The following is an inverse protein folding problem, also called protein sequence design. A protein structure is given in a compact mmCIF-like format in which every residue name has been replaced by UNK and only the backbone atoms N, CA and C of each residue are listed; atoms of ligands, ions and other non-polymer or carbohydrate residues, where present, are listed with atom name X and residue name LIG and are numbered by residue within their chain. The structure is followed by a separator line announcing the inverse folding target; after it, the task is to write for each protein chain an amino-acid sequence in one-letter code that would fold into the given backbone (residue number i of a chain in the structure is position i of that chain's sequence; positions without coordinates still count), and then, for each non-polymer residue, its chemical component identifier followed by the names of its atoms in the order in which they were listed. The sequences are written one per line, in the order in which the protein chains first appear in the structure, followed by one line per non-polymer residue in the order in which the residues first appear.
data_IF_320920339596
#
_entry.id   IF_320920339596
#
_cell.length_a   1.000
_cell.length_b   1.000
_cell.length_c   1.000
_cell.angle_alpha   90.00
_cell.angle_beta   90.00
_cell.angle_gamma   90.00
#
_symmetry.space_group_name_H-M   'P 1'
#
loop_
_entity.id
_entity.type
_entity.pdbx_description
1 polymer ?
#
# COMPACT_ATOMS: atom_id res chain seq x y z
N UNK A 1 -0.16 5.89 -10.11
CA UNK A 1 -0.98 6.91 -9.16
C UNK A 1 -1.90 6.73 -8.65
N UNK A 2 -2.32 7.06 -7.69
CA UNK A 2 -4.26 6.62 -7.09
C UNK A 2 -4.41 7.91 -5.96
N UNK A 3 -6.12 9.06 -6.72
CA UNK A 3 -6.42 9.34 -6.32
C UNK A 3 -7.63 9.31 -5.55
N UNK A 4 -7.71 9.09 -4.54
CA UNK A 4 -9.00 8.72 -3.67
C UNK A 4 -9.76 10.25 -3.42
N UNK A 5 -11.18 9.89 -2.87
CA UNK A 5 -12.18 10.89 -3.38
C UNK A 5 -12.14 12.33 -2.14
N UNK A 6 -10.99 12.14 -1.28
CA UNK A 6 -10.34 13.32 -0.41
C UNK A 6 -9.56 14.34 -0.80
N UNK A 7 -8.92 13.33 -2.12
CA UNK A 7 -8.08 14.19 -2.67
C UNK A 7 -6.35 13.77 -2.08
N UNK A 8 -6.62 12.89 -1.30
CA UNK A 8 -5.15 12.01 -1.07
C UNK A 8 -4.67 11.55 -2.73
N UNK A 9 -3.06 11.82 -2.93
CA UNK A 9 -2.61 10.97 -3.50
C UNK A 9 -1.34 9.63 -2.81
N UNK A 10 -1.85 8.68 -3.53
CA UNK A 10 -1.30 7.40 -3.19
C UNK A 10 -0.12 7.11 -4.71
N UNK A 11 1.21 6.83 -4.26
CA UNK A 11 1.93 6.49 -5.12
C UNK A 11 2.20 5.22 -5.03
N UNK A 12 1.63 4.17 -5.99
CA UNK A 12 2.17 2.85 -5.92
C UNK A 12 2.99 2.48 -6.90
N UNK A 13 4.39 1.58 -6.53
CA UNK A 13 5.23 1.10 -6.98
C UNK A 13 4.88 0.02 -8.66
N UNK A 14 4.26 -0.68 -7.98
CA UNK A 14 3.62 -1.73 -9.30
C UNK A 14 1.84 -2.54 -8.74
N UNK A 15 1.56 -2.83 -9.59
CA UNK A 15 0.00 -3.58 -9.48
C UNK A 15 -0.32 -4.18 -8.06
N UNK A 16 0.76 -5.23 -7.90
CA UNK A 16 0.91 -5.96 -6.30
C UNK A 16 0.73 -5.27 -5.35
N UNK A 17 1.29 -3.94 -5.27
CA UNK A 17 1.07 -2.91 -4.11
C UNK A 17 -0.27 -2.45 -4.24
N UNK A 18 -0.53 -1.53 -5.12
CA UNK A 18 -1.96 -1.33 -5.59
C UNK A 18 -3.08 -2.39 -4.96
N UNK A 19 -3.17 -3.74 -5.46
CA UNK A 19 -3.94 -4.56 -4.75
C UNK A 19 -3.93 -4.95 -3.31
N UNK A 20 -2.49 -4.92 -3.07
CA UNK A 20 -2.62 -5.60 -1.26
C UNK A 20 -3.16 -4.85 -0.52
N UNK A 21 -2.84 -3.07 -1.34
CA UNK A 21 -3.38 -2.18 -0.20
C UNK A 21 -4.72 -1.97 -0.15
N UNK A 22 -5.25 -1.71 -1.58
CA UNK A 22 -7.04 -1.53 -1.65
C UNK A 22 -7.83 -2.49 -1.87
N UNK A 23 -7.62 -3.73 -2.35
CA UNK A 23 -8.41 -4.61 -2.55
C UNK A 23 -8.34 -5.67 -0.85
N UNK A 24 -7.00 -6.27 -1.23
CA UNK A 24 -6.73 -7.06 0.16
C UNK A 24 -6.58 -6.13 1.42
N UNK A 25 -6.27 -4.69 1.66
CA UNK A 25 -6.68 -4.13 2.81
C UNK A 25 -5.46 -4.73 3.92
N UNK A 26 -4.36 -4.70 3.00
CA UNK A 26 -3.32 -5.38 4.37
C UNK A 26 -2.39 -4.14 4.19
N UNK A 27 -1.91 -4.19 5.42
CA UNK A 27 -1.02 -3.31 5.97
C UNK A 27 0.60 -3.65 5.69
N UNK A 28 1.14 -2.90 5.25
CA UNK A 28 2.59 -2.49 4.56
C UNK A 28 3.58 -3.46 5.84
N UNK A 29 3.40 -2.67 7.05
CA UNK A 29 4.38 -3.04 8.55
C UNK A 29 4.17 -4.67 8.99
N UNK A 30 2.77 -5.45 8.76
CA UNK A 30 2.74 -6.72 9.02
C UNK A 30 3.07 -7.35 7.28
N UNK A 31 2.59 -6.92 6.61
CA UNK A 31 3.57 -7.47 5.60
C UNK A 31 4.89 -8.40 5.66
N UNK A 32 5.58 -9.25 5.51
CA UNK A 32 7.08 -9.64 5.22
C UNK A 32 7.30 -9.09 4.38
N UNK A 33 7.06 -8.98 3.00
CA UNK A 33 7.98 -9.32 1.87
C UNK A 33 7.92 -7.57 1.61
N UNK A 34 7.67 -6.28 2.31
CA UNK A 34 7.53 -5.55 2.22
C UNK A 34 8.79 -4.53 3.13
N UNK A 35 9.42 -3.66 2.64
CA UNK A 35 10.13 -2.98 3.24
C UNK A 35 10.51 -2.25 4.50
N UNK A 36 9.15 -2.45 4.82
CA UNK A 36 8.75 -1.52 6.26
C UNK A 36 8.30 -2.40 7.10
N UNK A 37 7.90 -4.22 6.51
CA UNK A 37 8.11 -5.16 7.62
C UNK A 37 8.77 -5.05 9.09
N UNK A 38 8.16 -4.91 10.47
CA UNK A 38 8.76 -5.10 11.78
C UNK A 38 8.99 -3.23 12.28
N UNK A 39 8.80 -2.65 11.36
CA UNK A 39 9.13 -1.18 11.52
C UNK A 39 8.10 -0.53 12.64
N UNK A 40 8.56 -0.22 13.58
CA UNK A 40 7.66 0.66 14.20
C UNK A 40 7.71 2.39 14.00
#
# INVERSE_FOLDING_TARGET
MYIKKDGTILNFCTHKCRVAMLVQKRNPRKVRWTSVYGKE
#
